data_IF_043621475539
#
_entry.id   IF_043621475539
#
_cell.length_a   1.000
_cell.length_b   1.000
_cell.length_c   1.000
_cell.angle_alpha   90.00
_cell.angle_beta   90.00
_cell.angle_gamma   90.00
#
_symmetry.space_group_name_H-M   'P 1'
#
loop_
_entity.id
_entity.type
_entity.pdbx_description
1 polymer ?
#
# COMPACT_ATOMS: atom_id res chain seq x y z
N UNK A 1 -43.81 -34.15 15.16
CA UNK A 1 -43.26 -33.76 13.76
C UNK A 1 -42.26 -34.70 13.97
N UNK A 2 -42.22 -35.31 12.95
CA UNK A 2 -41.60 -36.99 13.32
C UNK A 2 -40.02 -36.71 13.14
N UNK A 3 -39.26 -37.74 13.84
CA UNK A 3 -37.84 -37.84 13.55
C UNK A 3 -36.70 -37.33 12.43
N UNK A 4 -37.90 -37.52 10.83
CA UNK A 4 -37.21 -36.81 9.51
C UNK A 4 -37.05 -35.54 9.81
N UNK A 5 -38.87 -34.69 10.16
CA UNK A 5 -38.58 -33.81 9.97
C UNK A 5 -37.25 -32.22 10.64
N UNK A 6 -37.06 -33.23 12.02
CA UNK A 6 -36.09 -32.89 12.94
C UNK A 6 -34.84 -32.70 12.40
N UNK A 7 -34.74 -33.68 11.51
CA UNK A 7 -33.15 -33.89 10.81
C UNK A 7 -32.78 -33.53 9.81
N UNK A 8 -34.01 -32.93 8.94
CA UNK A 8 -33.68 -32.26 7.66
C UNK A 8 -33.82 -30.59 8.17
N UNK A 9 -34.41 -30.15 9.14
CA UNK A 9 -34.34 -28.50 9.37
C UNK A 9 -32.69 -28.82 10.62
N UNK A 10 -31.96 -29.32 10.88
CA UNK A 10 -30.74 -29.71 11.85
C UNK A 10 -29.51 -29.45 9.97
N UNK A 11 -29.77 -30.52 9.19
CA UNK A 11 -28.88 -30.43 8.38
C UNK A 11 -29.06 -28.96 7.49
N UNK A 12 -30.29 -28.70 6.84
CA UNK A 12 -30.42 -27.39 6.70
C UNK A 12 -30.06 -25.97 7.07
N UNK A 13 -30.19 -26.47 8.70
CA UNK A 13 -29.46 -25.19 9.30
C UNK A 13 -27.43 -25.63 9.09
N UNK A 14 -27.11 -26.90 9.45
CA UNK A 14 -25.71 -26.81 9.15
C UNK A 14 -25.31 -26.05 7.21
N UNK A 15 -26.19 -26.71 6.57
CA UNK A 15 -25.75 -26.11 5.31
C UNK A 15 -25.84 -24.82 5.01
N UNK A 16 -26.58 -23.95 6.06
CA UNK A 16 -26.56 -22.81 6.15
C UNK A 16 -25.47 -22.12 7.48
N UNK A 17 -25.67 -22.61 7.92
CA UNK A 17 -24.07 -22.25 8.35
C UNK A 17 -23.19 -22.27 8.08
N UNK A 18 -22.59 -23.11 7.32
CA UNK A 18 -21.44 -23.36 5.89
C UNK A 18 -21.65 -22.10 5.36
N UNK A 19 -22.56 -21.77 5.07
CA UNK A 19 -22.78 -21.19 3.88
C UNK A 19 -22.23 -19.31 4.48
N UNK A 20 -22.40 -18.96 5.96
CA UNK A 20 -21.73 -17.92 6.26
C UNK A 20 -20.32 -18.00 6.50
N UNK A 21 -19.51 -16.91 4.88
CA UNK A 21 -18.75 -16.29 5.25
C UNK A 21 -16.98 -17.10 5.30
N UNK A 22 -17.24 -17.75 4.25
CA UNK A 22 -15.88 -17.46 3.41
C UNK A 22 -16.38 -16.10 2.99
N UNK A 23 -15.31 -15.04 3.61
CA UNK A 23 -15.40 -13.81 2.96
C UNK A 23 -14.07 -14.42 1.86
N UNK A 24 -14.02 -13.72 0.49
CA UNK A 24 -13.00 -14.41 -0.49
C UNK A 24 -12.16 -13.46 0.29
N UNK A 25 -10.77 -13.98 0.52
CA UNK A 25 -9.76 -13.07 0.96
C UNK A 25 -9.50 -12.01 -0.29
N UNK A 26 -9.81 -10.98 -0.59
CA UNK A 26 -9.58 -10.47 -2.30
C UNK A 26 -8.36 -10.16 -2.21
N UNK A 27 -7.50 -11.15 -2.96
CA UNK A 27 -5.92 -10.99 -3.63
C UNK A 27 -5.82 -9.43 -4.39
N UNK A 28 -5.82 -8.87 -4.27
CA UNK A 28 -5.84 -7.54 -4.64
C UNK A 28 -4.62 -7.31 -5.81
N UNK A 29 -3.82 -8.24 -5.94
CA UNK A 29 -2.86 -8.64 -7.24
C UNK A 29 -3.29 -9.26 -8.47
N UNK A 30 -4.12 -10.49 -7.82
CA UNK A 30 -4.98 -11.16 -8.53
C UNK A 30 -5.78 -10.01 -9.83
N UNK A 31 -6.34 -8.56 -9.27
CA UNK A 31 -7.35 -8.34 -10.22
C UNK A 31 -6.98 -7.70 -11.61
N UNK A 32 -5.09 -6.99 -11.65
CA UNK A 32 -4.62 -6.98 -13.07
C UNK A 32 -3.64 -8.21 -13.96
N UNK A 33 -3.61 -8.94 -12.92
CA UNK A 33 -3.37 -10.20 -13.33
C UNK A 33 -3.75 -10.89 -14.24
N UNK A 34 -5.43 -11.29 -13.39
CA UNK A 34 -6.61 -11.84 -14.53
C UNK A 34 -7.35 -11.09 -15.71
N UNK A 35 -6.96 -9.48 -15.63
CA UNK A 35 -7.23 -8.35 -16.61
C UNK A 35 -6.29 -8.50 -17.95
N UNK A 36 -4.73 -9.01 -17.50
CA UNK A 36 -3.73 -8.83 -18.44
C UNK A 36 -3.33 -10.31 -19.16
N UNK A 37 -4.34 -11.41 -18.21
CA UNK A 37 -4.43 -12.95 -18.99
C UNK A 37 -5.42 -12.94 -20.04
N UNK A 38 -6.98 -12.24 -19.96
CA UNK A 38 -7.45 -11.73 -20.89
C UNK A 38 -7.36 -11.27 -22.33
N UNK A 39 -6.18 -10.23 -22.01
CA UNK A 39 -5.31 -9.53 -22.44
C UNK A 39 -4.67 -10.17 -23.57
N UNK A 40 -4.57 -11.87 -23.05
CA UNK A 40 -3.42 -12.16 -23.96
C UNK A 40 -1.73 -11.76 -23.77
N UNK A 41 -1.85 -11.49 -22.72
CA UNK A 41 0.10 -11.01 -22.27
C UNK A 41 0.07 -12.31 -21.42
N UNK A 42 1.77 -12.60 -21.89
CA UNK A 42 2.14 -13.38 -21.31
C UNK A 42 2.54 -13.39 -20.07
N UNK A 43 2.38 -14.29 -18.67
CA UNK A 43 2.26 -14.31 -17.35
C UNK A 43 3.53 -13.40 -17.03
N UNK A 44 4.72 -13.66 -17.42
CA UNK A 44 6.26 -13.03 -16.88
C UNK A 44 6.19 -11.67 -17.42
N UNK A 45 5.34 -10.74 -17.38
CA UNK A 45 5.59 -9.50 -18.52
C UNK A 45 4.67 -8.71 -17.33
N UNK A 46 3.85 -9.21 -16.17
CA UNK A 46 2.85 -8.79 -15.42
C UNK A 46 3.01 -9.70 -13.81
N UNK A 47 3.16 -10.82 -13.84
CA UNK A 47 2.92 -11.77 -12.80
C UNK A 47 4.26 -11.39 -11.73
N UNK A 48 3.78 -10.98 -10.34
CA UNK A 48 4.95 -10.97 -9.71
C UNK A 48 4.30 -11.95 -8.69
N UNK A 49 5.62 -12.84 -8.37
CA UNK A 49 5.74 -13.51 -6.79
C UNK A 49 5.15 -13.04 -5.38
N UNK A 50 4.14 -13.25 -5.16
CA UNK A 50 3.78 -12.65 -3.72
C UNK A 50 4.73 -13.27 -2.41
N UNK A 51 5.33 -12.77 -1.52
CA UNK A 51 6.02 -13.18 -0.75
C UNK A 51 4.77 -13.92 0.38
N UNK A 52 4.98 -15.19 0.33
CA UNK A 52 3.59 -15.99 1.02
C UNK A 52 3.81 -15.26 2.97
N UNK A 53 5.61 -14.72 3.23
CA UNK A 53 5.62 -14.24 4.14
C UNK A 53 4.90 -12.90 4.21
N UNK A 54 4.66 -11.55 3.32
CA UNK A 54 3.88 -10.82 3.36
C UNK A 54 2.19 -10.46 3.31
N UNK A 55 1.52 -10.60 3.84
CA UNK A 55 0.22 -10.44 4.02
C UNK A 55 -0.67 -9.25 3.30
N UNK A 56 -1.24 -9.71 2.18
CA UNK A 56 -2.11 -8.56 1.17
C UNK A 56 -3.89 -8.49 2.38
N UNK A 57 -4.18 -8.92 3.14
CA UNK A 57 -5.47 -8.51 3.57
C UNK A 57 -5.21 -7.38 4.08
N UNK A 58 -6.55 -6.97 4.11
CA UNK A 58 -6.76 -5.33 4.75
C UNK A 58 -7.59 -5.70 5.68
N UNK A 59 -7.30 -5.09 6.96
CA UNK A 59 -8.67 -5.36 8.16
C UNK A 59 -8.30 -4.15 8.80
N UNK A 60 -9.46 -3.55 8.58
CA UNK A 60 -9.79 -2.04 9.07
C UNK A 60 -11.21 -2.44 9.67
N UNK A 61 -11.21 -2.41 11.02
CA UNK A 61 -11.78 -2.46 12.01
C UNK A 61 -12.64 -0.68 11.95
N UNK A 62 -14.10 -0.71 11.78
CA UNK A 62 -14.90 0.39 11.66
C UNK A 62 -15.41 0.70 13.22
N UNK A 63 -14.75 0.37 14.59
CA UNK A 63 -15.05 0.20 15.59
C UNK A 63 -13.61 1.48 16.00
N UNK A 64 -12.85 1.52 15.41
CA UNK A 64 -11.96 2.65 14.94
C UNK A 64 -12.33 4.11 15.22
N UNK A 65 -13.30 4.38 14.47
CA UNK A 65 -14.00 6.10 14.01
C UNK A 65 -14.15 6.39 15.35
N UNK A 66 -15.24 5.52 16.60
CA UNK A 66 -15.31 5.92 17.69
C UNK A 66 -14.49 6.47 18.49
N UNK A 67 -13.54 5.41 18.95
CA UNK A 67 -12.35 5.64 19.52
C UNK A 67 -11.12 6.61 18.88
N UNK A 68 -11.38 7.04 17.34
CA UNK A 68 -10.60 8.39 17.06
C UNK A 68 -10.91 9.90 17.82
N UNK A 69 -12.31 9.79 17.96
CA UNK A 69 -12.78 11.10 18.32
C UNK A 69 -13.12 11.15 20.29
N UNK A 70 -12.94 9.83 20.92
CA UNK A 70 -13.67 9.47 22.23
C UNK A 70 -12.08 9.29 22.87
N UNK A 71 -10.92 8.67 22.34
CA UNK A 71 -10.17 8.36 22.82
C UNK A 71 -9.10 7.91 21.91
N UNK A 72 -8.34 9.42 21.26
CA UNK A 72 -7.19 9.00 20.40
C UNK A 72 -6.17 7.86 20.56
N UNK A 73 -5.75 7.86 21.84
CA UNK A 73 -4.13 7.27 22.50
C UNK A 73 -4.45 5.65 22.10
N UNK A 74 -5.86 5.15 22.27
CA UNK A 74 -6.04 3.56 22.36
C UNK A 74 -6.49 3.74 21.23
N UNK A 75 -6.82 4.55 19.69
CA UNK A 75 -6.97 4.46 18.59
C UNK A 75 -5.82 4.27 17.88
N UNK A 76 -5.15 5.00 18.32
CA UNK A 76 -3.46 4.88 17.60
C UNK A 76 -3.08 4.07 17.66
N UNK A 77 -2.75 3.33 19.15
CA UNK A 77 -2.32 1.82 19.70
C UNK A 77 -2.83 1.07 18.38
N UNK A 78 -4.02 0.69 18.58
CA UNK A 78 -5.27 -0.27 17.79
C UNK A 78 -4.81 -0.21 16.84
N UNK A 79 -4.67 1.43 15.81
CA UNK A 79 -3.97 1.22 14.45
C UNK A 79 -2.36 0.80 14.10
N UNK A 80 -1.46 0.87 15.14
CA UNK A 80 -0.34 0.69 15.24
C UNK A 80 -0.47 -1.00 15.31
N UNK A 81 -1.05 -1.63 15.94
CA UNK A 81 -1.32 -3.57 16.34
C UNK A 81 -1.69 -3.88 14.53
N UNK A 82 -2.53 -3.21 14.19
CA UNK A 82 -3.47 -3.61 12.86
C UNK A 82 -1.98 -3.43 11.69
N UNK A 83 -1.16 -2.66 11.57
CA UNK A 83 -0.41 -2.46 10.89
C UNK A 83 0.79 -3.23 11.13
N UNK A 84 1.47 -3.72 12.20
CA UNK A 84 2.22 -4.41 12.45
C UNK A 84 1.28 -5.78 11.60
N UNK A 85 0.48 -6.46 11.84
CA UNK A 85 -0.11 -7.64 11.57
C UNK A 85 -0.36 -7.84 10.31
N UNK A 86 -0.88 -6.32 9.42
CA UNK A 86 -1.31 -6.57 8.34
C UNK A 86 -0.57 -5.42 7.55
N UNK A 87 -0.14 -6.13 6.31
CA UNK A 87 1.28 -5.01 5.59
C UNK A 87 0.08 -4.08 4.34
N UNK A 88 -0.71 -4.93 4.08
CA UNK A 88 -2.06 -4.37 3.12
C UNK A 88 -1.06 -4.03 1.74
N UNK A 89 -0.23 -5.83 1.40
CA UNK A 89 0.73 -5.54 0.41
C UNK A 89 -0.08 -5.75 -1.20
N UNK A 90 0.57 -5.11 -2.12
CA UNK A 90 0.02 -5.35 -3.36
C UNK A 90 1.75 -4.57 -4.17
N UNK A 91 1.90 -5.46 -5.44
CA UNK A 91 2.85 -5.14 -6.39
C UNK A 91 2.11 -4.66 -7.70
N UNK A 92 2.78 -4.40 -8.55
CA UNK A 92 2.74 -4.45 -9.95
C UNK A 92 3.99 -3.77 -10.68
N UNK A 93 4.27 -4.74 -11.81
CA UNK A 93 5.58 -4.58 -12.70
C UNK A 93 5.04 -2.68 -13.62
N UNK A 94 6.18 -2.39 -13.74
CA UNK A 94 6.15 -0.36 -14.13
C UNK A 94 7.43 -0.59 -15.72
N UNK A 95 6.81 -0.20 -16.21
CA UNK A 95 7.63 0.12 -17.75
C UNK A 95 8.29 1.89 -17.46
N UNK A 96 9.25 1.86 -16.87
CA UNK A 96 9.54 3.44 -17.16
C UNK A 96 10.68 3.82 -17.93
N UNK A 97 10.88 4.43 -18.59
CA UNK A 97 11.80 4.66 -19.94
C UNK A 97 13.41 4.17 -19.16
N UNK A 98 13.46 4.26 -18.05
CA UNK A 98 15.06 3.61 -17.34
C UNK A 98 14.78 2.02 -17.60
N UNK A 99 13.71 1.49 -17.46
CA UNK A 99 13.70 -0.23 -17.47
C UNK A 99 12.41 -0.33 -17.00
N UNK A 100 12.15 -1.61 -16.66
CA UNK A 100 11.12 -2.44 -16.32
C UNK A 100 11.78 -2.51 -14.52
N UNK A 101 10.52 -2.27 -13.48
CA UNK A 101 10.84 -1.87 -12.15
C UNK A 101 9.98 -2.65 -11.35
N UNK A 102 9.48 -3.64 -10.89
CA UNK A 102 8.56 -3.70 -9.80
C UNK A 102 8.55 -2.87 -8.76
N UNK A 103 7.28 -2.16 -8.20
CA UNK A 103 6.88 -1.24 -7.22
C UNK A 103 6.35 -2.41 -6.58
N UNK A 104 6.56 -2.16 -5.34
CA UNK A 104 5.35 -2.96 -4.27
C UNK A 104 4.18 -1.59 -3.15
N UNK A 105 3.66 -1.89 -2.80
CA UNK A 105 2.94 -0.66 -2.02
C UNK A 105 2.46 -1.83 -0.88
N UNK A 106 2.52 -1.06 0.33
CA UNK A 106 2.06 -1.30 1.81
C UNK A 106 1.34 -0.62 2.56
N UNK A 107 1.08 -0.72 4.19
CA UNK A 107 1.22 -0.67 5.43
C UNK A 107 2.42 -0.06 5.89
N UNK A 108 3.47 0.75 6.85
CA UNK A 108 4.29 -0.02 7.78
C UNK A 108 4.84 -0.96 7.64
N UNK A 109 5.70 -1.25 7.11
CA UNK A 109 6.83 -2.49 7.37
C UNK A 109 7.19 -2.67 8.49
N UNK A 110 7.28 -1.68 9.78
CA UNK A 110 8.13 -1.77 10.78
C UNK A 110 7.30 -2.72 12.55
N UNK A 111 8.22 -4.02 12.02
CA UNK A 111 7.73 -5.10 13.15
C UNK A 111 7.97 -4.77 14.45
N UNK A 112 8.23 -3.59 15.40
CA UNK A 112 7.51 -4.25 16.64
C UNK A 112 6.22 -3.92 17.58
N UNK A 113 6.10 -4.87 17.69
CA UNK A 113 4.75 -4.75 18.78
C UNK A 113 5.58 -4.60 20.09
N UNK A 114 5.04 -3.98 20.63
CA UNK A 114 4.93 -3.56 21.76
C UNK A 114 3.57 -4.35 23.07
N UNK A 115 4.26 -5.58 23.10
CA UNK A 115 3.73 -6.64 24.40
C UNK A 115 2.80 -6.52 25.40
N UNK A 116 3.40 -5.24 25.78
CA UNK A 116 3.20 -4.46 26.92
C UNK A 116 2.19 -2.57 26.94
N UNK A 117 1.36 -2.34 28.08
CA UNK A 117 1.17 -1.06 27.93
C UNK A 117 2.47 -0.06 27.72
N UNK A 118 2.93 0.35 27.01
CA UNK A 118 3.65 1.36 26.65
C UNK A 118 2.82 2.70 27.01
N UNK A 119 3.58 3.32 27.77
CA UNK A 119 2.89 4.87 28.80
C UNK A 119 2.92 5.50 27.49
N UNK A 120 1.70 6.46 27.01
CA UNK A 120 1.36 6.78 25.89
C UNK A 120 2.82 8.23 26.43
N UNK A 121 2.96 8.97 27.73
CA UNK A 121 4.53 9.80 28.12
C UNK A 121 5.82 9.40 27.57
N UNK A 122 6.01 8.05 27.37
CA UNK A 122 7.42 7.43 27.32
C UNK A 122 6.86 7.48 25.42
N UNK A 123 5.73 6.97 24.90
CA UNK A 123 5.95 7.39 23.43
C UNK A 123 6.07 9.02 22.98
N UNK A 124 5.87 9.76 23.71
CA UNK A 124 6.31 11.15 23.20
C UNK A 124 7.40 11.71 23.38
N UNK A 125 7.90 10.75 24.97
CA UNK A 125 9.64 11.21 24.52
C UNK A 125 10.60 10.31 24.18
N UNK A 126 9.95 9.49 22.95
CA UNK A 126 10.80 9.02 22.00
C UNK A 126 11.35 7.44 22.87
N UNK A 127 10.75 7.30 24.09
CA UNK A 127 11.59 6.10 24.89
C UNK A 127 10.17 4.88 24.64
N UNK A 128 11.34 3.53 24.19
CA UNK A 128 10.35 2.63 23.99
C UNK A 128 11.48 1.17 24.23
N UNK A 129 10.34 0.92 25.00
CA UNK A 129 11.22 -0.41 25.90
C UNK A 129 11.44 -2.06 24.69
N UNK A 130 12.84 -2.05 24.60
CA UNK A 130 13.33 -3.51 23.73
C UNK A 130 12.51 -4.50 23.89
N UNK A 131 11.35 -4.41 23.14
CA UNK A 131 10.74 -6.53 23.08
C UNK A 131 11.22 -7.32 21.89
N UNK A 132 11.14 -8.42 22.21
CA UNK A 132 11.94 -9.27 21.46
C UNK A 132 10.32 -9.74 20.68
N UNK A 133 10.34 -9.21 19.16
CA UNK A 133 8.80 -9.40 18.17
C UNK A 133 8.98 -10.10 17.01
N UNK A 134 8.68 -11.20 17.11
CA UNK A 134 8.70 -11.93 15.41
C UNK A 134 7.68 -11.36 14.60
N UNK A 135 7.15 -10.08 14.18
CA UNK A 135 6.30 -9.65 13.54
C UNK A 135 6.21 -9.87 12.01
N UNK A 136 5.46 -10.14 11.73
CA UNK A 136 5.11 -10.55 9.50
C UNK A 136 5.29 -9.39 9.30
N UNK A 137 4.94 -8.30 9.63
CA UNK A 137 5.71 -7.31 8.80
C UNK A 137 7.60 -6.33 8.42
N UNK A 138 8.16 -7.11 9.54
CA UNK A 138 9.28 -6.96 9.29
C UNK A 138 10.29 -8.21 9.04
N UNK A 139 9.38 -9.10 8.90
CA UNK A 139 9.71 -10.40 7.99
C UNK A 139 9.61 -10.24 6.32
N UNK A 140 8.18 -9.45 6.31
CA UNK A 140 7.92 -9.31 4.97
C UNK A 140 9.15 -7.95 4.59
N UNK A 141 9.40 -6.85 5.41
CA UNK A 141 10.28 -6.23 4.95
C UNK A 141 12.14 -6.94 4.46
N UNK A 142 12.04 -7.61 5.51
CA UNK A 142 13.73 -8.50 5.28
C UNK A 142 13.55 -9.16 4.20
N UNK A 143 12.99 -9.81 3.59
CA UNK A 143 12.42 -10.95 2.45
C UNK A 143 12.72 -10.15 1.40
N UNK A 144 11.62 -8.72 1.33
CA UNK A 144 11.41 -8.03 0.14
C UNK A 144 12.89 -7.65 -0.23
N UNK A 145 13.92 -7.07 0.64
CA UNK A 145 14.97 -6.70 0.63
C UNK A 145 16.10 -7.56 0.33
N UNK A 146 15.85 -9.16 0.83
CA UNK A 146 16.86 -10.13 0.19
C UNK A 146 16.51 -10.76 -0.74
N UNK A 147 15.16 -10.78 -1.71
CA UNK A 147 14.34 -11.26 -2.37
C UNK A 147 14.01 -10.99 -3.59
N UNK A 148 13.41 -9.29 -3.38
CA UNK A 148 12.46 -8.62 -4.31
C UNK A 148 13.39 -7.57 -4.61
N UNK A 149 14.97 -7.31 -4.73
CA UNK A 149 15.85 -6.31 -4.53
C UNK A 149 15.15 -4.74 -4.76
N UNK A 150 14.40 -4.95 -3.30
CA UNK A 150 13.96 -3.37 -2.84
C UNK A 150 15.15 -2.57 -2.57
N UNK A 151 15.89 -1.15 -3.22
CA UNK A 151 16.44 -0.26 -3.06
C UNK A 151 15.80 0.44 -2.56
N UNK A 152 14.48 0.91 -2.56
CA UNK A 152 14.07 2.37 -2.26
C UNK A 152 12.58 1.87 -1.64
N UNK A 153 12.58 2.59 -0.44
CA UNK A 153 11.66 2.60 0.24
C UNK A 153 11.33 4.86 -0.23
N UNK A 154 9.57 4.58 -0.59
CA UNK A 154 9.16 6.56 -0.19
C UNK A 154 7.64 5.90 0.79
N UNK A 155 8.30 6.94 1.75
CA UNK A 155 7.21 7.23 2.86
C UNK A 155 6.44 8.02 2.53
N UNK A 156 5.29 8.01 2.15
CA UNK A 156 4.41 9.30 1.48
C UNK A 156 3.74 9.70 3.14
N UNK A 157 3.78 9.15 4.05
CA UNK A 157 2.91 9.67 5.30
C UNK A 157 3.74 10.62 5.97
N UNK A 158 2.46 12.05 6.25
CA UNK A 158 3.44 13.11 6.73
C UNK A 158 2.09 13.57 7.89
N UNK A 159 0.79 12.90 8.29
CA UNK A 159 0.07 12.72 8.83
C UNK A 159 0.31 13.12 10.53
N UNK A 160 -1.06 13.43 11.18
CA UNK A 160 -0.56 13.90 12.80
C UNK A 160 -0.25 12.67 13.87
N UNK A 161 -0.61 11.38 13.26
CA UNK A 161 0.20 10.23 14.21
C UNK A 161 1.55 10.30 14.98
N UNK A 162 1.53 10.27 15.88
CA UNK A 162 3.14 10.73 16.65
C UNK A 162 3.57 9.04 16.72
N UNK A 163 2.60 7.98 16.45
CA UNK A 163 3.66 6.73 15.81
C UNK A 163 4.12 6.59 14.46
N UNK A 164 4.31 7.72 14.18
CA UNK A 164 4.39 8.00 12.82
C UNK A 164 6.02 8.16 12.60
N UNK A 165 6.54 8.82 13.80
CA UNK A 165 7.85 8.93 14.57
C UNK A 165 8.73 7.96 14.66
N UNK A 166 8.07 6.73 15.35
CA UNK A 166 8.48 5.28 15.81
C UNK A 166 8.76 4.97 14.47
N UNK A 167 7.58 4.56 13.72
CA UNK A 167 7.13 3.54 12.60
C UNK A 167 8.73 3.66 11.61
N UNK A 168 8.17 5.13 11.26
CA UNK A 168 9.10 5.28 10.35
C UNK A 168 10.85 5.37 10.40
N UNK A 169 11.41 5.14 12.23
CA UNK A 169 12.69 5.54 12.65
C UNK A 169 12.88 3.55 12.45
N UNK A 170 12.07 3.06 12.88
CA UNK A 170 12.15 1.59 12.84
C UNK A 170 12.67 0.40 11.33
N UNK A 171 11.73 0.75 10.53
CA UNK A 171 11.39 1.22 9.02
C UNK A 171 12.76 1.39 8.76
N UNK A 172 13.30 2.60 8.48
CA UNK A 172 14.50 2.83 8.28
C UNK A 172 15.35 2.69 8.34
N UNK A 173 15.80 2.38 9.98
CA UNK A 173 16.81 1.59 10.01
C UNK A 173 16.75 0.57 9.72
N UNK A 174 16.01 -0.18 10.15
CA UNK A 174 15.96 -1.83 9.61
C UNK A 174 16.39 -1.58 7.93
N UNK A 175 15.73 -1.01 7.08
CA UNK A 175 15.67 -1.55 5.54
C UNK A 175 16.85 -0.81 5.16
N UNK A 176 17.72 0.47 6.04
CA UNK A 176 19.32 0.86 5.89
C UNK A 176 20.10 -0.39 6.18
N UNK A 177 19.86 -0.84 7.58
CA UNK A 177 20.40 -1.72 7.75
C UNK A 177 20.85 -3.37 7.12
N UNK A 178 19.63 -3.47 6.55
CA UNK A 178 19.55 -4.89 5.59
C UNK A 178 19.74 -4.65 4.19
N UNK A 179 19.67 -3.35 3.59
CA UNK A 179 20.48 -3.36 2.11
C UNK A 179 21.63 -2.65 2.09
N UNK A 180 22.76 -2.68 3.60
CA UNK A 180 24.27 -2.72 3.56
C UNK A 180 24.58 -4.26 3.10
N UNK A 181 24.70 -4.30 1.83
CA UNK A 181 25.48 -5.24 1.31
C UNK A 181 27.21 -5.41 1.65
N UNK A 182 27.93 -6.03 1.24
CA UNK A 182 29.42 -6.48 1.02
C UNK A 182 29.70 -6.04 0.23
N UNK A 183 28.82 -5.14 -1.01
CA UNK A 183 29.27 -4.62 -2.13
C UNK A 183 28.95 -2.91 -2.13
N UNK A 184 28.63 -2.42 -1.11
CA UNK A 184 28.95 -1.19 -0.75
C UNK A 184 27.29 -0.34 -1.84
N UNK A 185 26.44 -1.27 -2.47
CA UNK A 185 25.22 -0.50 -2.41
C UNK A 185 24.49 -0.06 -1.22
N UNK A 186 23.63 1.11 -1.21
CA UNK A 186 22.96 1.89 -0.38
C UNK A 186 21.25 1.75 -0.88
N UNK A 187 20.69 1.34 0.58
CA UNK A 187 18.90 1.18 0.01
C UNK A 187 19.23 3.01 0.43
N UNK A 188 17.69 3.53 -0.23
CA UNK A 188 17.47 5.14 -0.22
C UNK A 188 15.86 4.86 0.40
N UNK A 189 15.72 5.62 1.18
CA UNK A 189 14.77 5.51 2.64
C UNK A 189 14.52 7.23 2.00
N UNK A 190 13.06 7.86 1.56
CA UNK A 190 13.05 8.87 1.66
C UNK A 190 11.10 9.20 2.50
N UNK A 191 11.03 10.15 2.90
CA UNK A 191 9.61 10.97 3.47
C UNK A 191 9.23 12.04 2.60
N UNK A 192 8.24 11.55 2.09
CA UNK A 192 7.69 12.62 1.40
C UNK A 192 6.76 13.51 2.43
N UNK A 193 7.34 14.74 2.25
CA UNK A 193 6.73 15.84 3.70
C UNK A 193 5.82 16.85 2.60
N UNK A 194 4.36 16.95 3.58
CA UNK A 194 3.38 17.89 3.23
C UNK A 194 2.50 16.67 1.80
N UNK A 195 2.51 15.74 1.53
CA UNK A 195 1.78 15.34 0.58
C UNK A 195 0.70 14.67 0.87
N UNK A 196 -0.33 15.84 0.80
CA UNK A 196 -1.93 14.76 1.20
C UNK A 196 -2.68 14.75 -0.04
N UNK A 197 -3.72 13.96 0.47
CA UNK A 197 -5.07 13.64 -0.47
C UNK A 197 -6.01 14.23 -0.52
N UNK A 198 -6.03 15.29 0.20
CA UNK A 198 -7.31 16.37 0.34
C UNK A 198 -7.37 17.16 -0.96
N UNK A 199 -8.31 16.26 -2.24
CA UNK A 199 -8.74 17.14 -3.26
C UNK A 199 -9.39 18.31 -2.79
N UNK A 200 -10.42 18.81 -1.67
CA UNK A 200 -11.03 19.94 -1.56
C UNK A 200 -9.81 21.14 -1.01
N UNK A 201 -8.87 20.62 0.23
CA UNK A 201 -8.20 22.06 0.61
C UNK A 201 -7.00 22.22 -0.55
N UNK A 202 -5.98 20.94 -1.11
CA UNK A 202 -5.14 21.15 -2.03
C UNK A 202 -5.67 21.44 -3.49
N UNK A 203 -6.49 21.19 -3.91
CA UNK A 203 -6.90 21.13 -5.31
C UNK A 203 -5.95 19.84 -6.46
N UNK A 204 -6.72 19.97 -7.33
CA UNK A 204 -6.31 18.72 -8.27
C UNK A 204 -4.67 18.83 -8.68
N UNK A 205 -4.46 20.08 -8.94
CA UNK A 205 -3.09 20.54 -9.42
C UNK A 205 -1.76 20.11 -8.78
N UNK A 206 -2.24 20.48 -7.41
CA UNK A 206 -1.02 20.55 -6.47
C UNK A 206 -0.42 18.98 -6.19
N UNK A 207 -1.67 17.62 -6.26
CA UNK A 207 -1.83 16.82 -6.15
C UNK A 207 -1.00 16.28 -7.58
N UNK A 208 -1.33 17.02 -8.58
CA UNK A 208 -0.39 16.11 -9.83
C UNK A 208 0.88 16.25 -9.79
N UNK A 209 1.32 17.90 -9.12
CA UNK A 209 2.59 18.02 -9.08
C UNK A 209 3.17 16.83 -8.15
N UNK A 210 2.64 16.54 -6.76
CA UNK A 210 3.49 16.07 -6.06
C UNK A 210 3.20 14.55 -6.84
N UNK A 211 2.78 13.67 -7.18
CA UNK A 211 2.29 12.30 -7.47
C UNK A 211 3.56 12.33 -8.75
N UNK A 212 3.37 13.41 -9.50
CA UNK A 212 4.94 13.62 -10.78
C UNK A 212 6.21 13.37 -10.28
N UNK A 213 6.21 14.29 -9.17
CA UNK A 213 7.87 14.19 -8.35
C UNK A 213 8.02 13.05 -7.73
N UNK A 214 6.58 12.44 -7.20
CA UNK A 214 7.04 10.67 -6.20
C UNK A 214 7.17 9.92 -7.55
N UNK A 215 6.91 10.09 -8.59
CA UNK A 215 7.18 8.53 -9.65
C UNK A 215 8.39 9.29 -9.96
N UNK A 216 8.99 10.27 -10.56
CA UNK A 216 10.13 10.94 -11.02
C UNK A 216 11.24 10.12 -10.15
N UNK A 217 10.73 10.44 -8.53
CA UNK A 217 11.82 10.05 -7.94
C UNK A 217 12.26 8.37 -7.64
N UNK A 218 11.14 7.27 -7.73
CA UNK A 218 10.70 6.11 -7.91
C UNK A 218 11.61 5.81 -9.35
N UNK A 219 11.56 6.48 -10.21
CA UNK A 219 11.89 6.18 -11.54
C UNK A 219 13.52 6.22 -11.13
N UNK A 220 14.13 7.04 -10.59
CA UNK A 220 15.47 7.86 -10.12
C UNK A 220 16.26 7.02 -9.55
N UNK A 221 15.92 6.35 -8.87
CA UNK A 221 16.95 4.91 -8.04
C UNK A 221 16.85 3.71 -8.86
N UNK A 222 18.05 3.18 -8.97
CA UNK A 222 17.74 1.53 -9.68
C UNK A 222 17.12 0.66 -8.79
N UNK A 223 16.49 -0.35 -9.12
CA UNK A 223 16.14 -1.69 -8.60
C UNK A 223 14.83 -1.23 -8.45
N UNK A 224 14.00 -2.19 -7.35
CA UNK A 224 12.43 -2.02 -6.87
C UNK A 224 12.05 -1.48 -5.92
N UNK A 225 11.29 -0.79 -5.98
CA UNK A 225 10.78 -0.09 -5.28
C UNK A 225 9.59 -0.01 -3.93
N UNK A 226 9.76 0.08 -2.90
CA UNK A 226 8.43 0.25 -1.85
C UNK A 226 8.15 1.72 -1.66
N UNK A 227 6.37 1.98 -1.65
CA UNK A 227 5.88 2.66 -1.20
C UNK A 227 4.76 2.77 -0.78
N UNK A 228 4.61 3.48 0.28
CA UNK A 228 3.47 3.11 1.19
C UNK A 228 2.89 4.83 2.47
N UNK A 229 1.63 4.88 2.70
CA UNK A 229 1.79 5.69 3.28
C UNK A 229 1.41 4.33 5.12
N UNK A 230 0.30 5.43 6.11
CA UNK A 230 0.25 4.85 7.24
C UNK A 230 -0.54 3.16 6.96
N UNK A 231 -1.62 3.20 6.13
CA UNK A 231 -2.01 2.05 6.38
C UNK A 231 -1.81 1.62 5.07
N UNK A 232 -1.21 1.94 3.55
CA UNK A 232 -1.17 1.69 2.47
C UNK A 232 -2.27 2.04 1.69
N UNK A 233 -3.26 2.81 2.16
CA UNK A 233 -4.37 3.10 1.43
C UNK A 233 -4.66 4.13 0.62
N UNK A 234 -4.71 5.29 1.29
CA UNK A 234 -5.21 6.40 -0.04
C UNK A 234 -3.89 6.96 -0.39
N UNK A 235 -2.91 8.04 0.02
CA UNK A 235 -1.65 8.57 -0.55
C UNK A 235 -1.21 7.56 -1.15
N UNK A 236 -0.47 6.15 -1.02
CA UNK A 236 -0.08 5.05 -1.86
C UNK A 236 -1.35 4.68 -3.14
N UNK A 237 -2.49 4.45 -2.74
CA UNK A 237 -3.23 4.17 -3.67
C UNK A 237 -3.45 5.51 -5.22
N UNK A 238 -3.59 6.11 -4.68
CA UNK A 238 -3.25 7.57 -5.45
C UNK A 238 -1.72 7.67 -6.62
N UNK A 239 -1.07 7.25 -5.54
CA UNK A 239 0.49 7.15 -6.75
C UNK A 239 0.47 5.89 -7.52
N UNK A 240 0.02 4.97 -6.62
CA UNK A 240 -0.02 3.55 -7.42
C UNK A 240 -1.32 3.56 -8.91
N UNK A 241 -2.22 4.20 -8.48
CA UNK A 241 -3.35 3.99 -9.09
C UNK A 241 -2.56 4.89 -10.34
N UNK A 242 -2.09 5.75 -10.36
CA UNK A 242 -1.73 6.43 -11.20
C UNK A 242 -0.92 6.19 -12.28
N UNK A 243 0.22 5.41 -11.21
CA UNK A 243 1.23 4.27 -12.20
C UNK A 243 0.66 3.55 -13.55
N UNK A 244 0.08 2.54 -12.33
CA UNK A 244 -1.24 1.48 -12.90
C UNK A 244 -1.69 2.13 -14.59
N UNK A 245 -2.27 3.27 -14.21
CA UNK A 245 -3.19 3.90 -15.57
C UNK A 245 -2.15 4.85 -16.46
N UNK A 246 -1.38 5.04 -15.96
CA UNK A 246 -0.09 6.02 -17.25
C UNK A 246 1.10 4.98 -17.23
N UNK A 247 1.61 4.10 -16.66
CA UNK A 247 2.59 3.38 -17.31
C UNK A 247 2.22 1.67 -17.39
N UNK A 248 1.28 1.46 -17.09
CA UNK A 248 0.39 0.17 -17.52
C UNK A 248 -0.51 0.31 -18.37
N UNK A 249 -1.46 1.11 -18.25
CA UNK A 249 -3.07 1.43 -18.78
C UNK A 249 -2.58 1.59 -20.30
N UNK A 250 -3.81 0.64 -21.32
CA UNK A 250 -3.24 0.82 -22.66
C UNK A 250 -3.17 2.31 -23.01
N UNK A 251 -2.32 2.63 -24.53
CA UNK A 251 -2.88 4.04 -24.98
C UNK A 251 -4.23 4.67 -25.69
N UNK A 252 -4.77 3.73 -25.74
CA UNK A 252 -5.95 3.99 -26.61
C UNK A 252 -6.75 4.73 -25.15
N UNK A 253 -7.08 6.10 -25.41
CA UNK A 253 -7.91 6.42 -24.64
C UNK A 253 -9.59 6.08 -23.92
N UNK A 254 -10.25 5.24 -24.41
CA UNK A 254 -11.51 4.54 -24.07
C UNK A 254 -11.00 3.64 -22.99
N UNK A 255 -10.08 2.88 -24.17
CA UNK A 255 -9.34 1.01 -23.47
C UNK A 255 -9.39 1.50 -21.86
N UNK A 256 -7.84 2.66 -21.77
CA UNK A 256 -7.77 3.03 -20.55
C UNK A 256 -8.65 3.34 -19.98
N UNK A 257 -9.82 4.56 -20.07
CA UNK A 257 -10.57 4.62 -19.08
C UNK A 257 -11.02 3.33 -18.54
N UNK A 258 -11.61 2.30 -19.02
CA UNK A 258 -12.46 0.44 -19.12
C UNK A 258 -11.16 0.78 -17.91
N UNK A 259 -10.18 0.32 -18.28
CA UNK A 259 -8.62 -0.30 -17.56
C UNK A 259 -9.15 0.43 -15.95
N UNK A 260 -8.95 1.80 -16.22
CA UNK A 260 -9.13 2.58 -14.52
C UNK A 260 -10.33 2.12 -13.72
N UNK A 261 -11.46 1.64 -14.66
CA UNK A 261 -12.55 1.01 -13.78
C UNK A 261 -12.44 0.23 -13.15
N UNK A 262 -12.18 -0.81 -14.52
CA UNK A 262 -12.03 -2.17 -13.71
C UNK A 262 -11.35 -3.13 -13.10
N UNK A 263 -9.67 -1.87 -12.86
CA UNK A 263 -8.32 -2.96 -12.70
C UNK A 263 -8.54 -1.49 -11.44
N UNK A 264 -8.02 -0.29 -11.94
CA UNK A 264 -7.21 0.15 -10.76
C UNK A 264 -8.31 1.00 -10.02
N UNK A 265 -9.54 0.62 -10.07
CA UNK A 265 -10.71 0.80 -9.14
C UNK A 265 -11.11 -0.31 -8.22
N UNK A 266 -11.17 -1.71 -8.86
CA UNK A 266 -11.07 -2.61 -8.10
C UNK A 266 -9.91 -2.97 -7.15
N UNK A 267 -8.71 -2.63 -8.02
CA UNK A 267 -7.28 -2.65 -6.70
C UNK A 267 -7.30 -1.62 -5.86
N UNK A 268 -7.84 -0.77 -6.51
CA UNK A 268 -7.92 0.41 -4.93
C UNK A 268 -8.96 0.15 -3.89
N UNK A 269 -10.30 -0.30 -4.07
CA UNK A 269 -11.51 -0.45 -3.03
C UNK A 269 -10.60 -1.77 -2.41
N UNK A 270 -9.85 -2.95 -3.24
CA UNK A 270 -8.95 -4.04 -2.04
C UNK A 270 -8.73 -3.44 -1.26
N UNK A 271 -7.31 -2.78 -1.35
CA UNK A 271 -6.24 -2.31 -0.74
C UNK A 271 -7.07 -1.03 0.51
N UNK A 272 -8.66 -0.71 0.18
CA UNK A 272 -9.45 0.24 0.94
C UNK A 272 -10.33 -0.66 2.32
N UNK A 273 -10.01 -1.83 1.77
CA UNK A 273 -11.20 -2.64 2.62
C UNK A 273 -12.69 -2.41 2.12
N UNK A 274 -12.83 -1.95 0.87
CA UNK A 274 -14.33 -1.51 0.41
C UNK A 274 -14.96 -2.85 0.31
N UNK A 275 -15.97 -3.62 0.54
CA UNK A 275 -17.06 -4.28 0.61
C UNK A 275 -18.34 -3.89 0.10
N UNK A 276 -18.92 -3.07 0.31
CA UNK A 276 -19.96 -2.24 -0.46
C UNK A 276 -20.59 -0.98 -0.14
N UNK A 277 -21.52 -0.01 -0.66
CA UNK A 277 -21.78 0.92 -0.47
C UNK A 277 -22.13 1.65 1.08
N UNK A 278 -23.00 0.79 1.78
CA UNK A 278 -22.56 0.60 3.02
C UNK A 278 -21.78 0.41 3.97
N UNK A 279 -20.85 -0.46 3.44
CA UNK A 279 -19.52 -0.56 4.09
C UNK A 279 -18.13 -0.28 3.41
N UNK A 280 -17.61 1.15 2.85
CA UNK A 280 -17.03 1.46 2.36
C UNK A 280 -15.44 1.53 2.85
N UNK A 281 -15.19 0.90 3.93
CA UNK A 281 -14.10 0.64 4.29
C UNK A 281 -13.25 2.31 4.59
N UNK A 282 -11.76 2.07 3.84
CA UNK A 282 -11.41 3.93 3.71
C UNK A 282 -11.46 3.83 2.25
N UNK A 283 -12.06 3.72 1.67
CA UNK A 283 -12.13 4.36 0.05
C UNK A 283 -12.66 5.97 0.18
N UNK A 284 -12.31 6.41 -0.92
CA UNK A 284 -12.47 7.84 -0.99
C UNK A 284 -13.05 8.01 -2.10
N UNK A 285 -13.50 8.62 -2.67
CA UNK A 285 -14.38 9.06 -4.51
C UNK A 285 -13.31 9.90 -5.04
N UNK A 286 -12.95 11.03 -3.97
CA UNK A 286 -11.96 11.80 -4.17
C UNK A 286 -10.69 11.17 -5.22
N UNK A 287 -10.48 10.39 -4.23
CA UNK A 287 -8.94 9.62 -4.60
C UNK A 287 -8.99 8.95 -6.33
N UNK A 288 -10.34 8.40 -6.36
CA UNK A 288 -10.22 7.94 -8.12
C UNK A 288 -10.79 9.06 -8.73
N UNK A 289 -11.22 9.94 -8.34
CA UNK A 289 -11.31 11.23 -9.36
C UNK A 289 -9.91 11.51 -9.69
N UNK A 290 -8.70 11.68 -8.81
CA UNK A 290 -7.41 12.37 -9.09
C UNK A 290 -6.84 11.49 -9.96
N UNK A 291 -6.84 9.70 -9.81
CA UNK A 291 -6.06 9.02 -10.36
C UNK A 291 -6.79 8.85 -12.13
N UNK A 292 -8.30 9.22 -12.04
CA UNK A 292 -9.09 8.90 -13.71
C UNK A 292 -8.80 10.63 -13.66
N UNK A 293 -8.33 11.73 -13.48
CA UNK A 293 -8.61 12.63 -14.19
C UNK A 293 -6.93 13.01 -13.88
N UNK A 294 -6.09 12.13 -13.54
CA UNK A 294 -4.49 12.74 -13.96
C UNK A 294 -3.86 12.88 -14.91
N UNK A 295 -3.33 14.02 -15.95
CA UNK A 295 -2.73 14.10 -17.39
C UNK A 295 -1.22 13.38 -17.49
N UNK A 296 -1.79 12.09 -17.98
CA UNK A 296 -0.50 10.92 -18.01
C UNK A 296 0.56 11.45 -19.13
N UNK A 297 0.12 12.59 -19.93
CA UNK A 297 1.03 12.92 -20.46
C UNK A 297 2.37 13.97 -20.08
N UNK A 298 2.13 14.53 -18.73
CA UNK A 298 2.45 15.22 -17.97
C UNK A 298 3.68 14.21 -17.58
N UNK A 299 3.17 13.59 -16.78
CA UNK A 299 3.97 12.65 -16.19
C UNK A 299 5.10 11.66 -17.41
N UNK A 300 4.71 11.78 -18.48
CA UNK A 300 5.53 11.31 -19.75
C UNK A 300 6.43 11.64 -20.20
N UNK A 301 6.21 13.31 -20.00
CA UNK A 301 6.69 14.31 -20.40
C UNK A 301 8.25 14.64 -19.58
N UNK A 302 7.52 14.25 -18.17
CA UNK A 302 8.63 14.61 -17.01
C UNK A 302 9.73 13.01 -17.06
N UNK A 303 9.08 12.23 -16.79
CA UNK A 303 10.37 10.51 -17.43
C UNK A 303 10.97 10.40 -18.49
N UNK A 304 10.59 11.30 -19.48
CA UNK A 304 11.85 11.29 -20.98
C UNK A 304 12.71 12.59 -20.67
N UNK A 305 12.77 13.06 -20.07
CA UNK A 305 13.61 14.04 -19.90
C UNK A 305 14.66 13.45 -19.69
N UNK A 306 16.05 13.06 -20.19
CA UNK A 306 17.43 12.97 -19.38
C UNK A 306 17.18 13.64 -18.55
N UNK A 307 17.70 13.05 -17.40
CA UNK A 307 18.52 13.40 -16.26
C UNK A 307 19.50 14.45 -16.44
N UNK A 308 19.09 15.59 -16.18
CA UNK A 308 20.20 16.79 -16.76
C UNK A 308 21.62 16.49 -15.67
N UNK A 309 22.29 16.44 -16.21
CA UNK A 309 23.89 16.28 -15.44
C UNK A 309 24.29 17.54 -14.17
N UNK A 310 23.26 17.77 -13.79
CA UNK A 310 23.36 18.95 -12.97
C UNK A 310 23.36 18.68 -11.64
N UNK A 311 24.39 18.80 -11.25
CA UNK A 311 24.90 18.58 -9.68
C UNK A 311 23.63 18.10 -8.58
N UNK A 312 23.93 17.31 -8.08
CA UNK A 312 23.12 16.76 -6.60
C UNK A 312 22.89 17.55 -6.20
N UNK A 313 21.87 17.99 -5.70
CA UNK A 313 21.13 19.09 -4.55
C UNK A 313 20.93 18.39 -3.31
N UNK A 314 21.66 18.35 -2.42
CA UNK A 314 21.88 17.94 -1.02
C UNK A 314 20.17 18.48 -0.24
N UNK A 315 19.74 17.85 -0.44
CA UNK A 315 18.18 17.86 0.53
C UNK A 315 18.24 17.00 2.14
#
# INVERSE_FOLDING_TARGET
MTNLQQFCLFLFCILFAFKFSHAETFNCTKISHDYWKKQGKKEKDFAIEKPAICDDNVHWSYTLGKLRKTNFGEFERLVVLNVAETSNMGAAKFHFPSGVKTVYRSSFLSGKIFSGKIPYDKIQKGIFPEGKVKGKARQCLQYLVENADIRQIVNLYDGSFKSKYVLSYWEKNNFLRSTKDKQGSFGHYTQIKGFDYDLEERGAESIYKDVIAIIDQIASVPGNALIHCYGGMHRTGIVFGVMQKCLNGPKNKSQNKKFVKEVVGQEYKCHTDYQSAEKIGGYHQENMTVIEKFPCDRLHKRLSRKPSSTKRIDL
#
